data_IF_527575266180
#
_entry.id   IF_527575266180
#
_cell.length_a   1.000
_cell.length_b   1.000
_cell.length_c   1.000
_cell.angle_alpha   90.00
_cell.angle_beta   90.00
_cell.angle_gamma   90.00
#
_symmetry.space_group_name_H-M   'P 1'
#
loop_
_entity.id
_entity.type
_entity.pdbx_description
1 polymer ?
#
# COMPACT_ATOMS: atom_id res chain seq x y z
N UNK A 1 20.15 15.22 -11.69
CA UNK A 1 18.77 15.01 -11.25
C UNK A 1 17.72 15.76 -12.93
N UNK A 2 18.18 16.79 -13.24
CA UNK A 2 17.67 17.35 -15.03
C UNK A 2 17.59 16.07 -15.73
N UNK A 3 18.83 15.88 -16.03
CA UNK A 3 19.19 14.47 -16.91
C UNK A 3 18.03 13.13 -16.82
N UNK A 4 17.95 13.37 -15.34
CA UNK A 4 16.91 11.80 -15.31
C UNK A 4 15.86 11.98 -15.48
N UNK A 5 15.05 13.20 -14.86
CA UNK A 5 13.83 13.79 -15.45
C UNK A 5 13.50 13.94 -16.72
N UNK A 6 14.04 14.21 -17.40
CA UNK A 6 14.06 14.69 -19.15
C UNK A 6 13.85 13.28 -19.34
N UNK A 7 15.00 12.11 -19.04
CA UNK A 7 14.72 11.08 -19.65
C UNK A 7 13.74 10.37 -19.38
N UNK A 8 13.09 10.39 -18.55
CA UNK A 8 12.09 10.05 -17.86
C UNK A 8 10.69 10.84 -18.44
N UNK A 9 10.41 11.82 -18.65
CA UNK A 9 9.25 12.80 -19.10
C UNK A 9 9.85 11.73 -20.80
N UNK A 10 10.39 11.62 -21.14
CA UNK A 10 10.81 11.33 -22.62
C UNK A 10 9.97 10.05 -22.81
N UNK A 11 10.39 8.82 -21.94
CA UNK A 11 9.80 7.45 -22.08
C UNK A 11 8.34 7.67 -21.81
N UNK A 12 7.97 8.41 -21.40
CA UNK A 12 6.66 8.65 -21.20
C UNK A 12 5.70 9.73 -22.23
N UNK A 13 6.69 9.74 -23.26
CA UNK A 13 6.12 10.83 -24.78
C UNK A 13 6.20 11.98 -24.41
N UNK A 14 7.30 12.65 -23.48
CA UNK A 14 7.16 13.95 -23.69
C UNK A 14 6.16 15.21 -23.35
N UNK A 15 5.12 14.93 -23.94
CA UNK A 15 3.86 15.69 -23.64
C UNK A 15 3.16 15.42 -22.82
N UNK A 16 3.17 15.92 -21.55
CA UNK A 16 1.88 15.57 -20.18
C UNK A 16 1.92 16.28 -19.89
N UNK A 17 0.83 16.51 -18.88
CA UNK A 17 0.86 17.75 -17.70
C UNK A 17 1.34 16.90 -16.37
N UNK A 18 0.62 15.52 -15.88
CA UNK A 18 1.06 14.62 -14.91
C UNK A 18 0.80 13.79 -15.43
N UNK A 19 1.83 12.56 -14.48
CA UNK A 19 1.18 10.84 -14.64
C UNK A 19 0.53 10.69 -12.94
N UNK A 20 -0.82 10.22 -12.88
CA UNK A 20 -1.41 9.88 -11.82
C UNK A 20 -1.10 8.59 -11.95
N UNK A 21 -0.83 8.52 -10.50
CA UNK A 21 -0.71 6.81 -10.06
C UNK A 21 -1.63 6.67 -9.37
N UNK A 22 -2.48 5.19 -9.52
CA UNK A 22 -3.10 4.35 -8.75
C UNK A 22 -3.66 2.69 -8.49
N UNK A 23 -4.89 2.31 -8.09
CA UNK A 23 -5.10 1.06 -7.91
C UNK A 23 -4.04 0.13 -7.11
N UNK A 24 -2.88 0.69 -6.71
CA UNK A 24 -2.00 -0.03 -5.77
C UNK A 24 -1.10 1.07 -5.02
N UNK A 25 -0.79 0.23 -3.74
CA UNK A 25 0.62 1.56 -3.13
C UNK A 25 1.29 1.41 -4.17
N UNK A 26 2.22 2.58 -3.97
CA UNK A 26 3.27 3.19 -4.80
C UNK A 26 4.33 3.20 -3.74
N UNK A 27 5.20 2.64 -4.30
CA UNK A 27 6.49 2.54 -4.05
C UNK A 27 6.90 3.73 -3.17
N UNK A 28 7.40 3.89 -1.70
CA UNK A 28 8.08 4.95 -1.45
C UNK A 28 9.47 5.35 -2.07
N UNK A 29 10.41 4.68 -2.19
CA UNK A 29 11.71 5.07 -2.40
C UNK A 29 11.46 5.94 -3.97
N UNK A 30 10.76 5.36 -4.74
CA UNK A 30 10.32 5.90 -6.05
C UNK A 30 10.04 7.15 -6.01
N UNK A 31 9.01 6.93 -5.63
CA UNK A 31 7.80 8.62 -4.90
C UNK A 31 9.01 9.32 -4.73
N UNK A 32 10.13 9.06 -3.63
CA UNK A 32 11.01 10.06 -3.13
C UNK A 32 11.41 10.51 -4.25
N UNK A 33 12.13 9.37 -5.03
CA UNK A 33 12.87 9.62 -6.13
C UNK A 33 12.67 10.91 -7.14
N UNK A 34 11.04 10.54 -8.08
CA UNK A 34 10.31 10.96 -8.61
C UNK A 34 9.87 12.73 -8.02
N UNK A 35 9.55 12.70 -7.03
CA UNK A 35 9.65 13.87 -5.68
C UNK A 35 11.42 14.71 -5.68
N UNK A 36 12.30 13.81 -5.63
CA UNK A 36 13.74 14.59 -5.30
C UNK A 36 13.99 14.95 -6.86
N UNK A 37 13.56 14.88 -7.76
CA UNK A 37 13.99 15.15 -9.34
C UNK A 37 12.71 16.41 -9.85
N UNK A 38 12.06 16.58 -9.18
CA UNK A 38 10.65 17.79 -9.67
C UNK A 38 10.32 16.57 -10.70
N UNK A 39 10.05 15.39 -11.18
CA UNK A 39 8.26 15.10 -11.58
C UNK A 39 7.39 15.35 -11.13
N UNK A 40 6.56 15.37 -12.80
CA UNK A 40 5.24 16.13 -12.86
C UNK A 40 4.21 14.19 -12.20
N UNK A 41 4.23 14.37 -10.83
CA UNK A 41 3.27 12.96 -10.31
C UNK A 41 2.26 13.53 -9.24
N UNK A 42 1.45 12.35 -9.24
CA UNK A 42 0.32 12.48 -8.17
C UNK A 42 0.06 11.16 -8.26
N UNK A 43 -0.44 10.89 -6.74
CA UNK A 43 -0.99 9.68 -6.50
C UNK A 43 -2.41 9.41 -6.33
N UNK A 44 -3.54 9.21 -6.95
CA UNK A 44 -4.79 9.34 -6.21
C UNK A 44 -5.46 7.70 -6.13
N UNK A 45 -6.41 8.04 -4.97
CA UNK A 45 -7.13 6.54 -4.84
C UNK A 45 -8.37 6.55 -5.16
N UNK A 46 -9.16 5.31 -5.28
CA UNK A 46 -10.18 5.06 -5.63
C UNK A 46 -11.19 3.82 -5.49
N UNK A 47 -11.79 3.61 -5.78
CA UNK A 47 -12.27 1.99 -5.66
C UNK A 47 -13.79 1.48 -7.02
N UNK A 48 -13.82 0.70 -7.62
CA UNK A 48 -14.92 0.62 -8.53
C UNK A 48 -16.01 1.03 -8.12
N UNK A 49 -16.59 0.76 -7.08
CA UNK A 49 -17.58 1.59 -6.73
C UNK A 49 -17.89 3.20 -6.29
N UNK A 50 -16.89 3.78 -7.00
CA UNK A 50 -16.96 5.12 -7.12
C UNK A 50 -16.47 5.83 -8.08
N UNK A 51 -16.52 4.60 -9.42
CA UNK A 51 -16.24 5.28 -10.75
C UNK A 51 -15.19 6.22 -11.39
N UNK A 52 -13.69 5.66 -11.56
CA UNK A 52 -13.15 5.49 -9.83
C UNK A 52 -12.83 6.03 -8.48
N UNK A 53 -12.55 7.38 -8.68
CA UNK A 53 -11.84 8.13 -7.87
C UNK A 53 -12.39 8.43 -6.62
N UNK A 54 -11.96 8.73 -5.63
CA UNK A 54 -12.28 9.05 -4.18
C UNK A 54 -11.26 10.36 -4.07
N UNK A 55 -10.27 10.17 -3.91
CA UNK A 55 -9.34 10.97 -3.68
C UNK A 55 -8.55 11.34 -4.87
N UNK A 56 -7.46 12.80 -5.44
CA UNK A 56 -6.63 12.85 -6.03
C UNK A 56 -6.09 14.66 -5.45
N UNK A 57 -5.23 14.86 -5.69
CA UNK A 57 -4.74 16.54 -5.45
C UNK A 57 -3.64 16.61 -7.16
N UNK A 58 -3.35 18.03 -7.52
CA UNK A 58 -2.69 18.31 -8.66
C UNK A 58 -1.67 17.92 -8.02
N UNK A 59 -0.45 18.24 -9.28
CA UNK A 59 0.84 17.84 -8.60
C UNK A 59 1.44 18.87 -8.36
N UNK A 60 1.16 20.25 -8.52
CA UNK A 60 1.58 21.42 -7.65
C UNK A 60 1.35 21.30 -6.13
N UNK A 61 0.28 20.91 -6.06
CA UNK A 61 0.25 20.95 -4.63
C UNK A 61 -0.06 19.66 -3.69
N UNK A 62 0.40 18.23 -4.53
CA UNK A 62 0.58 17.26 -3.85
C UNK A 62 1.47 16.63 -2.33
N UNK A 63 0.99 16.42 -1.93
CA UNK A 63 1.54 16.05 0.03
C UNK A 63 2.56 14.69 -0.83
N UNK A 64 3.75 14.61 -1.01
CA UNK A 64 3.80 13.04 -0.88
C UNK A 64 3.63 12.14 -0.13
N UNK A 65 3.34 11.05 0.14
CA UNK A 65 2.87 9.78 0.40
C UNK A 65 1.52 9.54 0.78
N UNK A 66 1.17 10.78 0.37
CA UNK A 66 -0.58 10.77 0.33
C UNK A 66 -1.08 10.54 -0.76
N UNK A 67 -2.46 10.05 -0.22
CA UNK A 67 -3.72 9.65 -2.36
C UNK A 67 -4.27 11.17 -2.45
N UNK A 68 -3.60 12.66 -1.95
CA UNK A 68 -4.42 13.71 -2.19
C UNK A 68 -5.48 14.00 -1.11
N UNK A 69 -6.32 14.67 -1.86
CA UNK A 69 -7.82 15.16 -0.90
C UNK A 69 -8.74 14.44 -1.85
N UNK A 70 -10.13 14.37 -1.30
CA UNK A 70 -11.28 14.37 -1.61
C UNK A 70 -11.66 14.84 -2.90
N UNK A 71 -11.88 14.62 -3.80
CA UNK A 71 -12.19 14.74 -5.26
C UNK A 71 -13.37 15.51 -5.32
N UNK A 72 -13.35 16.60 -6.59
CA UNK A 72 -14.56 17.25 -6.70
C UNK A 72 -15.88 16.31 -6.48
N UNK A 73 -16.82 16.96 -5.77
CA UNK A 73 -18.21 16.29 -5.39
C UNK A 73 -18.10 14.72 -4.42
N UNK A 74 -16.86 14.99 -4.12
CA UNK A 74 -16.88 13.60 -2.62
C UNK A 74 -16.90 14.25 -1.77
N UNK A 75 -16.97 13.24 -0.69
CA UNK A 75 -17.24 13.59 0.90
C UNK A 75 -16.10 12.57 1.02
N UNK A 76 -14.87 12.76 2.23
CA UNK A 76 -14.25 11.73 2.39
C UNK A 76 -13.91 12.06 4.30
N UNK A 77 -14.52 10.62 4.66
CA UNK A 77 -13.76 10.77 6.14
C UNK A 77 -13.02 10.08 6.67
N UNK A 78 -12.65 10.18 7.44
CA UNK A 78 -11.72 8.54 8.44
C UNK A 78 -12.59 8.51 9.39
N UNK A 79 -13.17 7.00 9.97
CA UNK A 79 -14.04 6.78 11.03
C UNK A 79 -13.02 6.27 12.29
N UNK A 80 -12.74 7.32 12.99
CA UNK A 80 -11.74 7.71 13.73
C UNK A 80 -12.01 8.46 15.23
N UNK A 81 -11.80 8.08 16.27
CA UNK A 81 -11.82 9.43 17.14
C UNK A 81 -10.70 10.53 16.80
N UNK A 82 -9.54 9.94 16.68
CA UNK A 82 -8.35 11.32 16.15
C UNK A 82 -8.04 10.79 14.46
N UNK A 83 -8.77 11.46 13.45
CA UNK A 83 -8.89 10.64 12.45
C UNK A 83 -7.01 11.66 11.67
N UNK A 84 -6.18 12.25 12.39
CA UNK A 84 -5.04 12.86 11.78
C UNK A 84 -4.25 11.54 12.61
N UNK A 85 -3.97 11.15 13.76
CA UNK A 85 -3.32 10.12 14.33
C UNK A 85 -3.92 8.86 14.80
N UNK A 86 -4.69 8.64 14.90
CA UNK A 86 -5.64 7.24 14.82
C UNK A 86 -5.82 6.56 13.35
N UNK A 87 -5.81 5.52 12.64
CA UNK A 87 -6.63 5.03 11.74
C UNK A 87 -7.17 4.32 11.84
N UNK A 88 -8.63 4.78 11.33
CA UNK A 88 -9.91 4.51 10.86
C UNK A 88 -10.17 3.66 9.55
N UNK A 89 -11.30 3.39 9.37
CA UNK A 89 -11.84 3.07 8.08
C UNK A 89 -12.06 4.44 7.26
N UNK A 90 -11.57 3.98 6.00
CA UNK A 90 -11.74 5.45 5.28
C UNK A 90 -12.89 4.98 4.63
N UNK A 91 -14.19 5.96 4.67
CA UNK A 91 -15.54 6.50 4.39
C UNK A 91 -15.86 7.46 3.17
N UNK A 92 -16.24 6.87 2.33
CA UNK A 92 -16.47 7.97 1.11
C UNK A 92 -18.37 7.78 0.50
N UNK A 93 -18.44 9.08 0.15
CA UNK A 93 -19.56 9.58 -0.16
C UNK A 93 -19.83 10.79 -1.60
N UNK A 94 -20.14 10.08 -2.63
CA UNK A 94 -20.47 11.14 -3.88
C UNK A 94 -21.49 10.56 -4.67
N UNK A 95 -21.60 12.11 -6.16
CA UNK A 95 -22.16 12.07 -6.78
C UNK A 95 -21.97 10.53 -7.83
N UNK A 96 -21.12 10.11 -7.78
CA UNK A 96 -20.36 8.64 -8.34
C UNK A 96 -20.26 7.58 -7.84
N UNK A 97 -20.48 7.70 -6.25
CA UNK A 97 -20.58 6.47 -5.90
C UNK A 97 -21.96 5.56 -6.32
N UNK A 98 -21.43 4.05 -6.37
CA UNK A 98 -22.56 3.25 -7.06
C UNK A 98 -24.07 3.01 -6.26
N UNK A 99 -24.72 2.69 -7.05
CA UNK A 99 -26.15 2.55 -6.88
C UNK A 99 -26.46 1.36 -5.90
N UNK A 100 -25.31 0.45 -5.89
CA UNK A 100 -25.16 -1.56 -5.20
C UNK A 100 -24.41 -1.85 -6.17
N UNK A 101 -24.62 -3.45 -5.96
CA UNK A 101 -24.08 -4.60 -6.68
C UNK A 101 -25.33 -4.88 -6.88
N UNK A 102 -24.81 -4.98 -8.26
CA UNK A 102 -26.31 -5.94 -9.35
C UNK A 102 -26.85 -7.49 -8.82
N UNK A 103 -28.22 -7.34 -8.02
CA UNK A 103 -28.56 -8.25 -7.81
C UNK A 103 -28.17 -9.21 -6.27
N UNK A 104 -27.52 -8.53 -5.69
CA UNK A 104 -26.69 -8.87 -4.52
C UNK A 104 -27.18 -7.79 -3.57
N UNK A 105 -27.94 -7.47 -2.75
CA UNK A 105 -28.57 -6.46 -1.60
C UNK A 105 -27.91 -6.65 -0.45
N UNK A 106 -27.45 -8.17 -0.41
CA UNK A 106 -26.95 -8.19 1.15
C UNK A 106 -25.37 -7.57 0.86
N UNK A 107 -24.75 -7.76 0.35
CA UNK A 107 -23.43 -7.11 0.35
C UNK A 107 -23.86 -6.01 -0.23
N UNK A 108 -24.66 -4.92 -0.99
CA UNK A 108 -25.05 -3.71 -0.93
C UNK A 108 -25.45 -3.31 0.26
N UNK A 109 -26.13 -3.64 1.58
CA UNK A 109 -26.09 -3.85 2.53
C UNK A 109 -25.11 -3.16 3.46
N UNK A 110 -24.18 -4.13 3.33
CA UNK A 110 -22.67 -4.49 3.51
C UNK A 110 -21.63 -3.48 3.67
N UNK A 111 -21.43 -2.17 2.89
CA UNK A 111 -20.93 -1.92 1.88
C UNK A 111 -21.98 -0.13 1.82
N UNK A 112 -22.70 -0.04 1.45
CA UNK A 112 -23.29 1.20 1.66
C UNK A 112 -24.42 0.94 3.11
N UNK A 113 -24.04 2.11 3.39
CA UNK A 113 -24.94 2.98 4.86
C UNK A 113 -26.02 3.59 4.31
N UNK A 114 -27.03 3.54 5.75
CA UNK A 114 -28.64 4.45 5.16
C UNK A 114 -28.41 5.84 4.82
N UNK A 115 -26.69 6.54 5.19
CA UNK A 115 -26.64 7.78 5.24
C UNK A 115 -25.71 7.98 3.66
N UNK A 116 -25.58 7.06 2.76
CA UNK A 116 -25.00 7.03 1.83
C UNK A 116 -23.82 6.83 1.66
N UNK A 117 -23.07 6.42 2.86
CA UNK A 117 -21.19 6.19 2.98
C UNK A 117 -21.29 5.28 2.38
N UNK A 118 -20.06 5.17 1.68
CA UNK A 118 -19.43 3.71 0.93
C UNK A 118 -18.36 3.28 2.04
N UNK A 119 -18.25 2.27 2.78
CA UNK A 119 -17.47 1.65 3.63
C UNK A 119 -16.53 0.82 2.83
N UNK A 120 -15.29 1.54 2.70
CA UNK A 120 -14.37 1.09 1.95
C UNK A 120 -13.50 -0.21 2.08
N UNK A 121 -13.60 -0.40 3.33
CA UNK A 121 -12.85 -2.01 3.92
C UNK A 121 -11.23 -1.37 3.90
N UNK A 122 -10.92 0.03 3.88
CA UNK A 122 -9.77 0.52 3.66
C UNK A 122 -9.25 1.22 4.75
N UNK A 123 -7.90 1.16 5.40
CA UNK A 123 -7.61 2.23 7.21
C UNK A 123 -6.75 2.78 6.28
N UNK A 124 -7.18 4.55 6.76
CA UNK A 124 -6.34 5.47 6.63
C UNK A 124 -6.63 6.43 7.62
N UNK A 125 -5.03 7.85 7.65
CA UNK A 125 -5.42 8.98 8.43
C UNK A 125 -5.66 10.04 7.52
N UNK A 126 -6.20 11.07 8.06
CA UNK A 126 -6.20 12.46 7.23
C UNK A 126 -6.04 13.32 8.50
N UNK A 127 -4.50 14.30 7.78
CA UNK A 127 -4.28 15.64 8.00
C UNK A 127 -5.11 16.82 8.23
N UNK A 128 -4.66 17.71 9.32
CA UNK A 128 -5.04 18.73 9.07
C UNK A 128 -5.79 19.92 7.71
N UNK A 129 -4.73 19.68 6.71
CA UNK A 129 -5.12 20.19 5.15
C UNK A 129 -5.54 19.11 4.17
N UNK A 130 -6.36 17.91 5.20
CA UNK A 130 -7.56 17.05 3.96
C UNK A 130 -6.94 16.20 3.31
N UNK A 131 -5.43 15.73 3.45
CA UNK A 131 -4.93 14.72 2.53
C UNK A 131 -4.90 13.25 3.47
N UNK A 132 -5.13 12.43 2.35
CA UNK A 132 -5.45 11.34 3.30
C UNK A 132 -4.33 10.10 2.45
N UNK A 133 -4.14 9.21 3.76
CA UNK A 133 -2.54 8.37 3.43
C UNK A 133 -3.24 7.18 4.44
N UNK A 134 -3.15 6.06 3.14
CA UNK A 134 -3.66 4.80 3.64
C UNK A 134 -2.53 4.14 4.42
N UNK A 135 -3.25 3.38 5.39
CA UNK A 135 -2.29 2.76 6.27
C UNK A 135 -2.48 0.99 5.88
N UNK A 136 -3.72 0.42 5.23
CA UNK A 136 -3.86 -0.99 5.13
C UNK A 136 -4.77 -1.41 4.55
N UNK A 137 -5.40 -2.67 4.66
CA UNK A 137 -6.72 -2.93 4.77
C UNK A 137 -7.47 -3.47 6.40
N UNK A 138 -8.44 -3.34 6.15
CA UNK A 138 -9.41 -3.44 7.42
C UNK A 138 -9.25 -5.20 7.81
N UNK A 139 -9.55 -5.87 6.61
CA UNK A 139 -9.56 -7.54 6.85
C UNK A 139 -7.74 -8.05 6.68
N UNK A 140 -6.76 -7.02 6.53
CA UNK A 140 -5.55 -7.57 6.67
C UNK A 140 -5.13 -7.54 8.26
N UNK A 141 -5.70 -6.03 9.03
CA UNK A 141 -4.76 -6.35 9.92
C UNK A 141 -4.34 -7.15 11.04
N UNK A 142 -3.38 -6.86 11.90
CA UNK A 142 -3.35 -8.12 12.60
C UNK A 142 -3.29 -7.22 13.94
N UNK A 143 -3.28 -8.34 14.64
CA UNK A 143 -4.15 -8.06 16.25
C UNK A 143 -1.96 -8.72 17.11
N UNK A 144 -2.04 -7.22 17.59
CA UNK A 144 -0.10 -7.64 18.57
C UNK A 144 -1.21 -8.61 20.14
N UNK A 145 0.21 -9.20 20.38
CA UNK A 145 0.06 -10.15 21.62
C UNK A 145 -0.81 -8.80 23.13
N UNK A 146 -0.22 -7.54 23.05
CA UNK A 146 -0.40 -6.41 23.86
C UNK A 146 -1.93 -5.56 23.17
N UNK A 147 -2.11 -5.87 22.23
CA UNK A 147 -3.80 -5.68 21.60
C UNK A 147 -3.35 -4.52 20.63
N UNK A 148 -2.33 -4.12 20.09
CA UNK A 148 -2.11 -3.35 19.30
C UNK A 148 -2.62 -4.03 17.75
N UNK A 149 -3.29 -2.67 17.18
CA UNK A 149 -3.16 -2.71 15.84
C UNK A 149 -1.81 -2.91 15.13
N UNK A 150 -1.30 -4.08 14.41
CA UNK A 150 -0.65 -3.79 13.17
C UNK A 150 -0.85 -3.92 12.01
N UNK A 151 -0.11 -2.92 11.11
CA UNK A 151 -0.62 -2.70 9.49
C UNK A 151 0.03 -3.52 9.06
N UNK A 152 0.28 -4.80 7.91
CA UNK A 152 0.70 -5.64 7.36
C UNK A 152 1.76 -4.67 5.96
N UNK A 153 1.24 -4.14 5.77
CA UNK A 153 1.07 -3.44 4.71
C UNK A 153 2.22 -2.47 4.82
N UNK A 154 1.96 -1.29 5.88
CA UNK A 154 3.08 -0.63 6.60
C UNK A 154 4.51 -1.25 6.69
N UNK A 155 4.64 -2.34 7.10
CA UNK A 155 6.22 -3.31 7.26
C UNK A 155 6.53 -3.66 5.64
N UNK A 156 5.16 -4.48 5.25
CA UNK A 156 5.65 -4.66 4.13
C UNK A 156 6.21 -3.45 2.76
N UNK A 157 5.81 -2.54 2.77
CA UNK A 157 6.36 -1.02 2.25
C UNK A 157 7.45 -1.09 2.40
N UNK A 158 8.32 -1.04 3.37
CA UNK A 158 9.69 -0.38 4.18
C UNK A 158 10.55 -1.99 3.56
N UNK A 159 9.64 -3.44 4.00
CA UNK A 159 11.11 -4.70 3.16
C UNK A 159 10.94 -4.50 1.73
N UNK A 160 9.91 -4.11 0.99
CA UNK A 160 9.90 -4.13 -0.37
C UNK A 160 10.81 -2.71 -1.19
N UNK A 161 11.25 -2.15 0.25
CA UNK A 161 12.81 -0.82 -0.07
C UNK A 161 13.52 -1.88 -0.38
N UNK A 162 14.15 -2.98 0.46
CA UNK A 162 15.60 -3.28 0.80
C UNK A 162 15.92 -4.41 -0.44
N UNK A 163 17.49 -4.47 -0.59
CA UNK A 163 18.06 -5.11 -1.24
C UNK A 163 17.40 -6.72 -1.56
N UNK A 164 17.47 -7.14 -3.13
CA UNK A 164 16.85 -8.29 -3.20
C UNK A 164 15.73 -8.48 -2.90
N UNK A 165 14.53 -7.77 -2.49
CA UNK A 165 13.11 -8.20 -2.19
C UNK A 165 12.31 -7.28 -3.46
N UNK A 166 11.80 -8.77 -4.06
CA UNK A 166 10.92 -8.31 -5.67
C UNK A 166 9.10 -8.11 -4.90
N UNK A 167 8.56 -8.34 -4.01
CA UNK A 167 7.59 -8.74 -3.24
C UNK A 167 7.77 -9.50 -2.01
N UNK A 168 6.71 -8.98 -0.94
CA UNK A 168 6.64 -9.78 -0.21
C UNK A 168 5.18 -9.50 0.92
N UNK A 169 4.63 -10.78 1.58
CA UNK A 169 3.79 -10.18 2.29
C UNK A 169 4.00 -10.90 3.84
N UNK A 170 3.69 -10.09 4.94
CA UNK A 170 4.00 -10.50 6.72
C UNK A 170 2.76 -10.96 7.17
N UNK A 171 2.51 -12.30 7.88
CA UNK A 171 1.90 -12.75 7.99
C UNK A 171 2.16 -13.20 9.88
N UNK A 172 1.10 -13.34 10.59
CA UNK A 172 1.42 -13.83 11.58
C UNK A 172 1.10 -15.08 12.04
N UNK A 173 2.18 -15.93 12.46
CA UNK A 173 2.04 -16.63 13.99
C UNK A 173 2.08 -17.71 15.21
N UNK A 174 1.25 -17.87 15.69
CA UNK A 174 1.76 -17.91 17.28
C UNK A 174 2.17 -16.59 17.67
N UNK A 175 1.29 -15.28 17.12
CA UNK A 175 1.46 -14.27 17.93
C UNK A 175 3.14 -13.36 17.71
N UNK A 176 4.12 -13.93 16.56
CA UNK A 176 4.36 -13.58 16.17
C UNK A 176 4.70 -13.11 14.43
N UNK A 177 5.50 -12.02 13.86
CA UNK A 177 5.37 -11.83 12.69
C UNK A 177 6.45 -12.40 11.92
N UNK A 178 6.14 -12.81 10.81
CA UNK A 178 7.07 -13.33 9.53
C UNK A 178 6.58 -13.03 8.35
N UNK A 179 7.72 -12.71 7.75
CA UNK A 179 8.08 -11.94 5.92
C UNK A 179 8.13 -13.36 5.19
N UNK A 180 6.93 -13.45 4.37
CA UNK A 180 6.82 -14.65 3.30
C UNK A 180 7.53 -13.88 2.56
N UNK A 181 9.32 -13.93 1.41
CA UNK A 181 9.12 -13.28 0.27
C UNK A 181 9.58 -14.28 -0.84
N UNK A 182 9.56 -13.36 -1.74
CA UNK A 182 9.68 -13.34 -3.43
C UNK A 182 11.00 -12.66 -3.23
N UNK A 183 12.30 -13.00 -3.45
CA UNK A 183 13.12 -12.79 -3.93
C UNK A 183 13.50 -12.20 -5.48
N UNK A 184 13.88 -11.10 -5.66
CA UNK A 184 14.10 -10.27 -6.92
C UNK A 184 15.84 -11.52 -7.51
N UNK A 185 15.61 -12.65 -7.80
CA UNK A 185 16.71 -13.45 -8.23
C UNK A 185 17.39 -13.37 -9.73
N UNK A 186 17.19 -12.03 -10.31
CA UNK A 186 18.24 -11.93 -11.29
C UNK A 186 18.97 -11.11 -11.02
N UNK A 187 18.53 -9.95 -9.77
CA UNK A 187 19.65 -9.47 -9.37
C UNK A 187 20.26 -9.86 -8.33
N UNK A 188 19.88 -10.72 -7.56
CA UNK A 188 21.17 -11.57 -6.78
C UNK A 188 21.47 -12.38 -7.33
N UNK A 189 21.30 -12.92 -8.45
CA UNK A 189 22.40 -13.59 -9.65
C UNK A 189 23.50 -12.89 -10.17
N UNK A 190 23.45 -11.41 -11.10
CA UNK A 190 23.76 -10.93 -11.58
C UNK A 190 25.36 -10.12 -10.42
N UNK A 191 24.69 -10.01 -9.13
CA UNK A 191 25.62 -9.49 -7.89
C UNK A 191 26.20 -10.84 -7.65
N UNK A 192 25.92 -12.29 -7.66
CA UNK A 192 26.93 -13.42 -7.61
C UNK A 192 26.56 -13.87 -6.51
N UNK A 193 24.83 -14.03 -6.16
CA UNK A 193 24.93 -14.64 -4.47
C UNK A 193 24.38 -15.82 -5.01
N UNK A 194 24.90 -16.45 -4.14
CA UNK A 194 23.69 -18.03 -4.36
C UNK A 194 22.86 -17.89 -3.05
N UNK A 195 22.11 -19.47 -3.18
CA UNK A 195 20.88 -19.54 -1.91
C UNK A 195 21.61 -19.34 -0.81
N UNK A 196 22.78 -19.23 -0.43
CA UNK A 196 23.19 -18.89 1.22
C UNK A 196 23.50 -17.32 1.34
N UNK A 197 24.26 -16.52 0.42
CA UNK A 197 24.16 -15.23 -0.16
C UNK A 197 22.79 -14.89 0.32
N UNK A 198 21.84 -15.17 -0.56
CA UNK A 198 20.99 -14.53 -0.24
C UNK A 198 20.21 -14.50 0.68
N UNK A 199 20.23 -15.83 1.23
CA UNK A 199 19.92 -16.00 2.49
C UNK A 199 20.17 -14.90 3.81
N UNK A 200 21.94 -14.78 3.89
CA UNK A 200 22.41 -13.62 4.54
C UNK A 200 22.01 -12.44 4.48
N UNK A 201 21.69 -11.77 2.78
CA UNK A 201 20.99 -10.65 2.97
C UNK A 201 19.73 -10.61 3.16
N UNK A 202 18.85 -11.50 3.15
CA UNK A 202 17.27 -11.58 3.65
C UNK A 202 17.55 -11.74 5.15
N UNK A 203 18.46 -12.43 5.67
CA UNK A 203 18.61 -11.46 7.65
C UNK A 203 19.58 -10.53 7.64
N UNK A 204 19.92 -9.68 6.52
CA UNK A 204 20.48 -8.58 7.38
C UNK A 204 18.95 -7.82 6.78
N UNK A 205 18.13 -7.56 5.63
CA UNK A 205 17.31 -6.95 5.33
C UNK A 205 16.08 -7.07 6.91
N UNK A 206 16.19 -8.32 7.22
CA UNK A 206 15.49 -8.64 8.72
C UNK A 206 15.80 -7.75 9.79
N UNK A 207 16.93 -7.82 9.66
CA UNK A 207 17.89 -6.59 11.03
C UNK A 207 17.03 -5.17 11.08
N UNK A 208 17.57 -4.69 9.71
CA UNK A 208 17.24 -3.44 9.11
C UNK A 208 15.86 -3.23 9.37
N UNK A 209 15.33 -3.67 8.57
CA UNK A 209 13.53 -3.31 8.80
C UNK A 209 13.46 -3.33 10.39
N UNK A 210 13.79 -3.94 11.29
CA UNK A 210 13.12 -4.23 12.05
C UNK A 210 13.91 -3.07 13.48
N UNK A 211 15.13 -2.18 12.80
CA UNK A 211 15.44 -0.79 13.03
C UNK A 211 13.99 0.10 12.28
N UNK A 212 13.14 -0.30 11.38
CA UNK A 212 12.74 1.34 11.04
C UNK A 212 11.26 0.60 11.76
N UNK A 213 10.28 -0.65 12.05
CA UNK A 213 9.40 -0.75 12.73
C UNK A 213 9.31 -0.45 13.80
N UNK A 214 8.17 -0.37 14.84
CA UNK A 214 7.65 -0.70 16.40
C UNK A 214 8.37 -2.15 16.67
N UNK A 215 8.53 -2.15 18.09
CA UNK A 215 9.03 -2.63 18.75
C UNK A 215 7.69 -4.50 18.35
N UNK A 216 6.75 -3.83 18.18
CA UNK A 216 5.95 -5.16 18.18
C UNK A 216 4.99 -5.54 16.94
N UNK A 217 5.98 -4.62 15.84
CA UNK A 217 5.80 -4.84 14.51
C UNK A 217 6.93 -5.32 14.07
N UNK A 218 8.08 -5.65 14.57
CA UNK A 218 9.27 -6.59 14.01
C UNK A 218 8.55 -8.04 13.77
N UNK A 219 9.40 -8.38 12.90
CA UNK A 219 9.66 -9.87 11.96
C UNK A 219 10.49 -10.42 13.22
N UNK A 220 10.04 -11.56 13.32
CA UNK A 220 10.85 -12.76 14.03
C UNK A 220 11.40 -13.60 12.74
N UNK A 221 10.97 -13.66 11.57
CA UNK A 221 11.79 -14.65 10.47
C UNK A 221 11.31 -14.08 9.15
N UNK A 222 11.53 -15.13 8.83
CA UNK A 222 11.25 -14.83 7.45
C UNK A 222 11.23 -16.52 6.56
N UNK A 223 10.42 -16.56 5.47
CA UNK A 223 10.55 -17.63 4.16
C UNK A 223 10.75 -17.34 2.84
N UNK A 224 11.75 -17.78 2.08
CA UNK A 224 12.01 -17.54 0.74
C UNK A 224 11.11 -18.56 -0.05
N UNK A 225 10.08 -17.90 -0.93
CA UNK A 225 9.46 -18.60 -2.03
C UNK A 225 10.18 -18.35 -3.31
N UNK A 226 10.47 -19.59 -3.85
CA UNK A 226 10.82 -19.71 -5.57
C UNK A 226 10.15 -19.47 -6.78
N UNK A 227 8.84 -19.37 -6.52
CA UNK A 227 7.85 -18.74 -7.71
C UNK A 227 7.02 -17.25 -6.78
N UNK A 228 6.83 -16.48 -7.72
CA UNK A 228 5.63 -15.56 -7.29
C UNK A 228 4.42 -15.89 -6.99
N UNK A 229 4.21 -14.84 -5.99
CA UNK A 229 2.63 -14.76 -5.51
C UNK A 229 1.82 -15.24 -6.22
N UNK A 230 0.66 -15.81 -6.33
CA UNK A 230 -0.72 -15.94 -6.75
C UNK A 230 -1.20 -14.63 -6.41
N UNK A 231 -1.65 -13.75 -8.03
CA UNK A 231 -1.93 -12.75 -7.93
C UNK A 231 -3.38 -11.90 -8.46
N UNK A 232 -4.50 -11.48 -7.84
CA UNK A 232 -5.48 -11.24 -8.90
C UNK A 232 -5.13 -10.15 -10.49
N UNK A 233 -6.57 -10.60 -11.18
CA UNK A 233 -6.49 -9.65 -12.18
C UNK A 233 -5.95 -8.13 -11.76
N UNK A 234 -5.59 -7.61 -10.88
CA UNK A 234 -5.44 -6.29 -10.49
C UNK A 234 -4.02 -6.60 -10.01
N UNK A 235 -3.26 -7.55 -9.80
CA UNK A 235 -2.04 -7.81 -9.57
C UNK A 235 -2.14 -7.68 -7.98
N UNK A 236 -2.62 -7.42 -7.55
CA UNK A 236 -2.45 -7.39 -5.93
C UNK A 236 -2.37 -9.40 -5.36
N UNK A 237 -1.95 -9.65 -4.53
CA UNK A 237 -1.19 -10.92 -3.95
C UNK A 237 -2.40 -11.44 -3.33
N UNK A 238 -2.85 -12.53 -3.48
CA UNK A 238 -3.82 -13.37 -2.90
C UNK A 238 -3.98 -14.01 -1.60
N UNK A 239 -3.31 -12.82 -0.44
CA UNK A 239 -3.16 -13.23 0.69
C UNK A 239 -3.49 -14.52 1.75
N UNK A 240 -4.87 -14.85 0.92
CA UNK A 240 -5.69 -15.98 1.97
C UNK A 240 -5.00 -17.26 1.58
N UNK A 241 -3.97 -17.51 0.86
CA UNK A 241 -3.27 -18.57 0.02
C UNK A 241 -2.24 -19.04 0.54
N UNK A 242 -1.64 -18.04 2.19
CA UNK A 242 -0.57 -17.87 2.64
C UNK A 242 -0.78 -17.45 3.81
N UNK A 243 -2.04 -17.28 4.33
CA UNK A 243 -2.30 -16.83 5.55
C UNK A 243 -1.83 -18.16 6.91
N UNK A 244 -1.77 -19.59 6.06
CA UNK A 244 -1.44 -20.87 6.73
C UNK A 244 0.45 -21.40 6.84
N UNK A 245 0.64 -20.41 5.49
CA UNK A 245 2.14 -20.84 5.05
C UNK A 245 3.09 -21.68 6.47
N UNK A 246 3.55 -22.77 6.34
CA UNK A 246 4.93 -23.53 7.64
C UNK A 246 5.78 -22.39 6.92
N UNK A 247 6.44 -21.98 7.95
CA UNK A 247 7.61 -21.13 8.35
C UNK A 247 8.97 -22.12 9.00
#
# INVERSE_FOLDING_TARGET
RERIRESLVQAFGGNFYEIIVGGAAFNSEVENLLHKIGFNYTVGYGATECAPIISYEDWHNFAPGSCGKAAPRMEVRINSADPANVPGEILARGTNTMLGYFKNPEATAQTLDKDGWYHTGDLGVMDAEGNIYIRGRIKNMLLGASGQNIYPEEIEDKLNTLPYVSECIVIQKNEKLYALIYPDYEEAEKNGLDENGLNEAMEQNRKELNTMVAAYEQISGFKLYKEEFEKTPKRSIKRFLYENAEI
#
